data_IF_029517402752
#
_entry.id   IF_029517402752
#
_cell.length_a   1.000
_cell.length_b   1.000
_cell.length_c   1.000
_cell.angle_alpha   90.00
_cell.angle_beta   90.00
_cell.angle_gamma   90.00
#
_symmetry.space_group_name_H-M   'P 1'
#
loop_
_entity.id
_entity.type
_entity.pdbx_description
1 polymer ?
#
# COMPACT_ATOMS: atom_id res chain seq x y z
N UNK A 1 -5.06 -11.98 -14.64
CA UNK A 1 -6.11 -11.35 -13.16
C UNK A 1 -6.18 -9.91 -13.37
N UNK A 2 -6.92 -9.26 -13.38
CA UNK A 2 -7.68 -7.79 -13.28
C UNK A 2 -7.72 -7.31 -11.91
N UNK A 3 -6.67 -6.88 -11.56
CA UNK A 3 -6.17 -6.12 -10.39
C UNK A 3 -7.36 -5.28 -10.26
N UNK A 4 -7.79 -4.09 -10.81
CA UNK A 4 -9.24 -3.24 -10.81
C UNK A 4 -10.42 -4.39 -10.49
N UNK A 5 -10.59 -5.27 -10.63
CA UNK A 5 -11.47 -6.08 -9.96
C UNK A 5 -11.33 -6.21 -9.07
N UNK A 6 -10.59 -6.97 -8.60
CA UNK A 6 -9.80 -7.71 -7.65
C UNK A 6 -10.30 -6.97 -6.38
N UNK A 7 -9.20 -5.39 -6.69
CA UNK A 7 -9.48 -4.30 -5.42
C UNK A 7 -10.57 -3.79 -5.43
N UNK A 8 -11.77 -3.81 -6.39
CA UNK A 8 -12.75 -3.59 -6.08
C UNK A 8 -14.00 -4.15 -5.10
N UNK A 9 -13.93 -6.27 -5.17
CA UNK A 9 -14.09 -7.04 -4.76
C UNK A 9 -13.64 -7.05 -3.34
N UNK A 10 -12.45 -6.56 -3.10
CA UNK A 10 -11.87 -6.19 -1.58
C UNK A 10 -12.86 -5.33 -0.89
N UNK A 11 -13.21 -4.08 -1.15
CA UNK A 11 -14.04 -3.44 -0.57
C UNK A 11 -15.60 -3.74 -0.44
N UNK A 12 -15.72 -4.99 -0.92
CA UNK A 12 -17.18 -5.36 -0.20
C UNK A 12 -16.97 -5.57 1.46
N UNK A 13 -16.00 -5.68 2.04
CA UNK A 13 -15.67 -5.82 3.60
C UNK A 13 -14.23 -5.01 3.71
N UNK A 14 -14.45 -5.06 4.96
CA UNK A 14 -13.22 -4.22 5.46
C UNK A 14 -12.06 -5.25 5.23
N UNK A 15 -10.92 -4.40 5.13
CA UNK A 15 -9.59 -5.20 4.51
C UNK A 15 -8.57 -3.89 4.99
N UNK A 16 -7.63 -4.60 5.83
CA UNK A 16 -6.44 -3.79 6.36
C UNK A 16 -5.19 -3.11 4.71
N UNK A 17 -5.22 -2.08 4.67
CA UNK A 17 -4.55 -1.83 3.25
C UNK A 17 -3.52 -0.55 3.45
N UNK A 18 -2.46 -1.31 4.23
CA UNK A 18 -0.69 -0.51 4.10
C UNK A 18 -0.11 0.50 3.50
N UNK A 19 0.39 1.55 3.52
CA UNK A 19 0.71 2.57 2.65
C UNK A 19 2.15 2.21 2.89
N UNK A 20 3.37 1.56 2.62
CA UNK A 20 4.54 1.83 1.97
C UNK A 20 4.82 2.87 1.25
N UNK A 21 6.46 3.70 1.48
CA UNK A 21 6.85 4.80 1.36
C UNK A 21 8.13 4.51 0.30
N UNK A 22 8.75 2.98 0.29
CA UNK A 22 9.44 2.44 -0.55
C UNK A 22 9.26 1.16 -1.14
N UNK A 23 10.80 0.73 -1.93
CA UNK A 23 10.15 -1.11 -2.44
C UNK A 23 10.49 -1.74 -1.18
N UNK A 24 11.51 -1.40 -0.18
CA UNK A 24 11.68 -2.93 0.67
C UNK A 24 10.76 -2.99 1.36
N UNK A 25 9.83 -1.54 2.05
CA UNK A 25 8.67 -1.83 2.73
C UNK A 25 7.34 -2.59 1.91
N UNK A 26 7.45 -2.24 0.94
CA UNK A 26 6.64 -2.91 0.28
C UNK A 26 6.97 -3.66 -0.35
N UNK A 27 7.88 -5.11 0.09
CA UNK A 27 8.05 -6.49 -0.48
C UNK A 27 7.93 -7.14 0.77
N UNK A 28 8.14 -6.17 1.84
CA UNK A 28 8.01 -6.85 3.37
C UNK A 28 6.60 -7.28 3.78
N UNK A 29 5.86 -5.50 3.37
CA UNK A 29 4.14 -6.18 3.45
C UNK A 29 3.27 -6.87 2.48
N UNK A 30 4.07 -7.00 1.31
CA UNK A 30 3.61 -7.84 0.64
C UNK A 30 3.85 -9.61 0.95
N UNK A 31 5.25 -9.86 1.55
CA UNK A 31 5.47 -11.40 2.39
C UNK A 31 4.37 -11.22 3.45
N UNK A 32 3.56 -10.42 3.96
CA UNK A 32 2.75 -10.61 5.42
C UNK A 32 1.25 -10.78 5.00
N UNK A 33 1.34 -11.04 3.42
CA UNK A 33 -0.10 -11.60 2.89
C UNK A 33 -0.83 -10.47 2.96
N UNK A 34 -0.62 -8.83 3.10
CA UNK A 34 -1.74 -8.19 2.93
C UNK A 34 -2.36 -8.15 1.16
N UNK A 35 -4.00 -8.05 1.38
CA UNK A 35 -4.45 -8.31 0.23
C UNK A 35 -4.53 -7.42 -1.17
N UNK A 36 -3.77 -5.68 -0.66
CA UNK A 36 -3.66 -4.68 -1.27
C UNK A 36 -2.21 -3.99 -0.42
N UNK A 37 -2.00 -2.89 -1.26
CA UNK A 37 -1.27 -1.74 -0.71
C UNK A 37 -1.34 -0.64 -1.46
N UNK A 38 -1.20 0.34 -0.36
CA UNK A 38 -1.37 1.88 -1.00
C UNK A 38 0.41 2.51 -1.24
N UNK A 39 0.24 3.69 -1.55
CA UNK A 39 1.55 4.77 -1.57
C UNK A 39 0.81 5.36 -0.86
N UNK A 40 1.97 6.57 -0.01
CA UNK A 40 1.54 7.30 0.92
C UNK A 40 2.53 8.56 0.51
N UNK A 41 2.16 9.73 0.21
CA UNK A 41 2.97 11.21 -0.45
C UNK A 41 4.13 11.45 1.20
N UNK A 42 2.76 11.50 2.05
CA UNK A 42 3.77 12.42 3.18
C UNK A 42 4.71 11.13 3.34
N UNK A 43 4.53 9.96 3.74
CA UNK A 43 5.73 9.16 4.42
C UNK A 43 6.83 8.99 2.93
N UNK A 44 6.65 9.27 1.66
CA UNK A 44 7.77 9.59 0.74
C UNK A 44 8.64 10.86 0.68
N UNK A 45 7.67 11.83 1.14
CA UNK A 45 8.36 13.25 1.21
C UNK A 45 9.57 13.31 2.66
N UNK A 46 8.45 13.00 3.60
CA UNK A 46 9.56 12.34 5.21
C UNK A 46 10.49 11.99 4.93
N UNK A 47 10.62 10.93 4.15
CA UNK A 47 11.86 9.94 3.84
C UNK A 47 13.61 10.99 3.07
N UNK A 48 12.45 12.02 2.90
CA UNK A 48 13.38 12.88 1.89
C UNK A 48 13.71 14.14 2.91
N UNK A 49 13.53 14.01 3.63
CA UNK A 49 13.26 15.50 4.79
C UNK A 49 12.52 16.65 4.27
N UNK A 50 11.40 16.47 3.77
CA UNK A 50 10.95 17.49 2.69
C UNK A 50 9.21 17.68 3.48
N UNK A 51 8.19 18.49 3.84
CA UNK A 51 6.84 18.75 4.25
C UNK A 51 6.02 17.65 3.06
N UNK A 52 5.22 17.17 3.74
CA UNK A 52 3.98 16.95 3.30
C UNK A 52 3.45 17.67 1.43
#
# INVERSE_FOLDING_TARGET
>A
MDKGKIFRDLHASTFVMPNPWDIGTTKLLASFGFKALATTSAGFAFSRGLPD
#
